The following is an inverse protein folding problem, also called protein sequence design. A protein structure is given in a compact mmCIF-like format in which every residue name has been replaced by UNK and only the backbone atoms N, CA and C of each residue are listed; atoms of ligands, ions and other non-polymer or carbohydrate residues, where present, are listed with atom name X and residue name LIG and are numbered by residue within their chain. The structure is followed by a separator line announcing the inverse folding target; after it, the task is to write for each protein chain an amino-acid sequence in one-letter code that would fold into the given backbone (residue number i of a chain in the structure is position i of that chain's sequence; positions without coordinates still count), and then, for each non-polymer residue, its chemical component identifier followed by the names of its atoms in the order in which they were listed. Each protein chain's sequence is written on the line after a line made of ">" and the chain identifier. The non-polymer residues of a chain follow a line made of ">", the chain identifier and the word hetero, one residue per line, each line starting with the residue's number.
data_IF_144533788021
#
_entry.id   IF_144533788021
#
_cell.length_a   1.000
_cell.length_b   1.000
_cell.length_c   1.000
_cell.angle_alpha   90.00
_cell.angle_beta   90.00
_cell.angle_gamma   90.00
#
_symmetry.space_group_name_H-M   'P 1'
#
loop_
_entity.id
_entity.type
_entity.pdbx_description
1 polymer ?
#
# COMPACT_ATOMS: atom_id res chain seq x y z
N UNK A 1 8.85 -12.77 21.01
CA UNK A 1 10.38 -13.04 20.83
C UNK A 1 11.60 -12.00 21.48
N UNK A 2 12.46 -12.88 22.13
CA UNK A 2 13.34 -12.40 23.04
C UNK A 2 14.66 -11.66 22.01
N UNK A 3 15.15 -10.51 22.52
CA UNK A 3 15.90 -9.91 21.50
C UNK A 3 17.67 -10.55 21.71
N UNK A 4 18.40 -10.80 20.91
CA UNK A 4 19.79 -11.05 21.11
C UNK A 4 20.51 -10.47 20.68
N UNK A 5 21.15 -9.00 22.11
CA UNK A 5 22.22 -8.08 22.42
C UNK A 5 23.33 -8.63 22.46
N UNK A 6 24.04 -7.86 21.78
CA UNK A 6 25.54 -8.86 22.30
C UNK A 6 25.71 -9.95 21.77
N UNK A 7 25.28 -10.68 21.58
CA UNK A 7 25.13 -12.39 22.11
C UNK A 7 24.32 -13.12 22.90
N UNK A 8 23.65 -11.99 23.97
CA UNK A 8 22.79 -12.70 24.86
C UNK A 8 21.33 -12.27 24.93
N UNK A 9 20.80 -13.15 25.23
CA UNK A 9 19.30 -13.34 24.59
C UNK A 9 18.83 -12.30 25.96
N UNK A 10 18.20 -11.42 25.59
CA UNK A 10 17.39 -10.44 26.50
C UNK A 10 16.04 -9.92 26.11
N UNK A 11 14.96 -9.77 27.12
CA UNK A 11 13.50 -10.21 26.92
C UNK A 11 13.10 -8.69 26.60
N UNK A 12 14.13 -7.40 27.03
CA UNK A 12 13.68 -5.90 25.92
C UNK A 12 13.81 -5.90 24.67
N UNK A 13 12.93 -4.95 24.58
CA UNK A 13 13.08 -4.30 23.10
C UNK A 13 14.01 -3.64 22.65
N UNK A 14 14.26 -3.90 21.33
CA UNK A 14 15.86 -3.45 20.58
C UNK A 14 15.32 -1.85 20.42
N UNK A 15 16.50 -1.01 20.37
CA UNK A 15 16.74 0.17 20.46
C UNK A 15 17.46 0.49 18.94
N UNK A 16 16.52 1.85 19.02
CA UNK A 16 16.97 2.54 17.22
C UNK A 16 18.06 2.26 17.03
N UNK A 17 19.29 2.30 17.89
CA UNK A 17 20.55 1.91 17.79
C UNK A 17 20.97 0.72 17.39
N UNK A 18 20.77 -0.10 18.06
CA UNK A 18 20.48 -1.84 18.01
C UNK A 18 19.95 -2.30 16.88
N UNK A 19 18.59 -1.52 16.23
CA UNK A 19 17.73 -2.03 14.48
C UNK A 19 19.09 -1.29 13.75
N UNK A 20 19.35 -0.35 13.68
CA UNK A 20 19.96 -0.07 12.75
C UNK A 20 21.70 -0.68 12.81
N UNK A 21 21.79 -0.94 13.07
CA UNK A 21 23.21 -2.21 13.26
C UNK A 21 23.54 -3.80 13.01
N UNK A 22 21.70 -3.95 13.54
CA UNK A 22 21.61 -5.24 12.65
C UNK A 22 21.04 -5.17 11.48
N UNK A 23 19.99 -4.05 10.78
CA UNK A 23 20.10 -4.00 9.62
C UNK A 23 21.38 -3.84 8.84
N UNK A 24 22.12 -3.07 8.86
CA UNK A 24 23.68 -3.02 8.40
C UNK A 24 24.56 -3.98 8.59
N UNK A 25 24.48 -5.09 9.65
CA UNK A 25 24.72 -6.33 9.21
C UNK A 25 24.37 -7.30 8.49
N UNK A 26 22.95 -7.19 8.50
CA UNK A 26 22.37 -7.78 7.91
C UNK A 26 22.74 -7.50 5.72
N UNK A 27 22.98 -6.28 5.75
CA UNK A 27 23.55 -6.06 4.31
C UNK A 27 24.43 -6.38 3.90
N UNK A 28 25.48 -6.09 5.42
CA UNK A 28 27.21 -6.59 5.09
C UNK A 28 27.49 -8.23 4.78
N UNK A 29 26.24 -9.21 5.34
CA UNK A 29 26.01 -10.21 5.37
C UNK A 29 24.83 -10.98 4.57
N UNK A 30 24.76 -10.90 3.40
CA UNK A 30 23.31 -10.86 2.41
C UNK A 30 23.34 -12.65 2.55
N UNK A 31 24.13 -13.87 3.07
CA UNK A 31 23.86 -15.06 2.99
C UNK A 31 22.94 -15.57 4.19
N UNK A 32 22.92 -14.56 5.24
CA UNK A 32 22.27 -14.88 6.57
C UNK A 32 20.20 -14.63 5.88
N UNK A 33 20.28 -13.87 5.00
CA UNK A 33 19.26 -13.62 4.14
C UNK A 33 18.15 -14.93 4.07
N UNK A 34 17.41 -15.39 4.72
CA UNK A 34 16.94 -16.78 3.66
C UNK A 34 15.57 -15.95 2.52
N UNK A 35 15.67 -16.59 1.73
CA UNK A 35 15.08 -16.30 0.17
C UNK A 35 13.53 -15.50 0.78
N UNK A 36 12.80 -16.53 1.31
CA UNK A 36 11.43 -15.79 1.74
C UNK A 36 11.49 -14.60 2.92
N UNK A 37 12.73 -14.24 3.29
CA UNK A 37 12.68 -12.75 3.86
C UNK A 37 12.98 -11.70 2.71
N UNK A 38 13.87 -12.31 1.76
CA UNK A 38 13.69 -11.25 0.82
C UNK A 38 12.68 -11.02 0.00
N UNK A 39 11.54 -12.43 -0.55
CA UNK A 39 10.25 -11.54 -1.33
C UNK A 39 9.39 -10.73 -0.22
N UNK A 40 9.80 -11.23 1.12
CA UNK A 40 8.55 -10.74 1.52
C UNK A 40 9.17 -9.08 1.68
N UNK A 41 10.23 -8.61 1.99
CA UNK A 41 11.16 -7.59 1.67
C UNK A 41 10.80 -6.29 0.87
N UNK A 42 10.98 -7.25 -0.49
CA UNK A 42 10.67 -6.44 -1.44
C UNK A 42 8.78 -6.34 -1.74
N UNK A 43 8.30 -7.38 -1.45
CA UNK A 43 6.45 -7.33 -1.03
C UNK A 43 6.25 -6.12 -0.14
N UNK A 44 6.71 -6.19 0.75
CA UNK A 44 6.52 -5.07 1.88
C UNK A 44 6.68 -3.11 1.25
N UNK A 45 7.97 -3.04 0.67
CA UNK A 45 8.35 -1.74 -0.21
C UNK A 45 7.54 -1.91 -1.32
N UNK A 46 6.88 -2.72 -2.17
CA UNK A 46 6.20 -2.84 -3.23
C UNK A 46 4.87 -2.08 -2.43
N UNK A 47 4.12 -2.66 -1.45
CA UNK A 47 3.21 -2.13 -0.69
C UNK A 47 3.33 -0.80 -0.13
N UNK A 48 4.71 -0.15 0.68
CA UNK A 48 4.75 1.09 0.65
C UNK A 48 4.55 1.61 -0.01
N UNK A 49 4.82 1.73 -1.24
CA UNK A 49 4.86 2.60 -2.58
C UNK A 49 3.57 2.87 -2.75
N UNK A 50 2.76 1.68 -3.41
CA UNK A 50 1.33 1.53 -3.61
C UNK A 50 0.80 2.44 -2.97
N UNK A 51 0.77 2.16 -1.39
CA UNK A 51 0.36 2.92 -0.50
C UNK A 51 0.34 4.49 -0.33
N UNK A 52 1.47 4.84 -0.55
CA UNK A 52 2.45 6.15 -0.87
C UNK A 52 1.52 7.04 -1.78
N UNK A 53 1.22 6.18 -3.22
CA UNK A 53 0.75 6.84 -4.57
C UNK A 53 -0.56 6.77 -4.50
N UNK A 54 -1.44 5.72 -3.51
CA UNK A 54 -3.06 5.80 -2.87
C UNK A 54 -3.14 6.76 -2.25
N UNK A 55 -2.17 7.43 -1.27
CA UNK A 55 -2.50 8.23 -0.49
C UNK A 55 -2.22 9.95 -1.00
N UNK A 56 -1.56 10.32 -1.73
CA UNK A 56 -1.25 10.81 -2.71
C UNK A 56 -2.64 10.79 -4.09
N UNK A 57 -3.00 10.15 -4.50
CA UNK A 57 -4.27 10.14 -5.15
C UNK A 57 -5.54 10.75 -4.29
N UNK A 58 -5.56 10.40 -3.34
CA UNK A 58 -6.94 10.64 -2.21
C UNK A 58 -6.18 11.99 -1.64
N UNK A 59 -5.03 12.67 -1.68
CA UNK A 59 -5.08 13.70 -1.42
C UNK A 59 -5.19 14.92 -2.34
N UNK A 60 -5.23 14.48 -3.68
CA UNK A 60 -5.08 14.99 -4.95
C UNK A 60 -6.85 15.41 -4.66
N UNK A 61 -7.53 14.22 -4.77
CA UNK A 61 -9.15 13.95 -4.75
C UNK A 61 -9.86 15.19 -3.85
N UNK A 62 -9.35 15.38 -2.23
CA UNK A 62 -9.63 15.67 -1.55
C UNK A 62 -9.24 17.60 -1.42
N UNK A 63 -7.75 18.06 -1.34
CA UNK A 63 -7.31 19.26 -1.27
C UNK A 63 -7.53 19.89 -2.42
N UNK A 64 -6.98 19.63 -3.72
CA UNK A 64 -6.75 19.91 -4.84
C UNK A 64 -7.85 20.47 -5.49
N UNK A 65 -7.85 22.15 -5.93
CA UNK A 65 -9.01 22.71 -6.86
C UNK A 65 -9.46 21.32 -8.40
N UNK A 66 -8.69 21.12 -9.12
CA UNK A 66 -8.51 20.11 -9.70
C UNK A 66 -8.84 18.87 -9.75
N UNK A 67 -8.71 18.29 -8.38
CA UNK A 67 -9.32 17.31 -7.90
C UNK A 67 -10.80 16.91 -7.37
N UNK A 68 -11.00 17.90 -6.92
CA UNK A 68 -12.48 18.73 -6.17
C UNK A 68 -13.37 19.13 -7.43
N UNK A 69 -13.06 19.46 -8.61
CA UNK A 69 -13.72 19.81 -10.06
C UNK A 69 -14.27 18.44 -11.02
N UNK A 70 -13.44 17.41 -10.45
CA UNK A 70 -13.87 15.97 -11.38
C UNK A 70 -14.75 15.45 -10.20
N UNK A 71 -15.29 15.98 -9.27
CA UNK A 71 -16.61 15.16 -9.06
C UNK A 71 -17.46 16.14 -8.22
N UNK A 72 -17.43 16.99 -8.06
CA UNK A 72 -18.24 18.65 -7.94
C UNK A 72 -17.89 19.65 -8.49
N UNK A 73 -18.07 19.63 -9.72
CA UNK A 73 -18.40 20.81 -11.23
C UNK A 73 -18.93 21.93 -10.96
N UNK A 74 -18.60 22.63 -10.90
CA UNK A 74 -18.86 24.13 -10.98
C UNK A 74 -20.46 24.34 -11.90
N UNK A 75 -20.18 23.54 -13.20
CA UNK A 75 -21.22 23.14 -14.11
C UNK A 75 -21.58 22.09 -14.46
N UNK A 76 -22.18 21.02 -13.72
CA UNK A 76 -22.23 19.30 -13.41
C UNK A 76 -23.28 19.30 -15.61
N UNK A 77 -22.98 18.08 -15.75
CA UNK A 77 -23.24 17.77 -17.10
C UNK A 77 -24.88 17.43 -17.52
N UNK A 78 -25.53 18.10 -18.33
CA UNK A 78 -26.87 18.21 -17.82
C UNK A 78 -26.93 16.98 -18.55
N UNK A 79 -27.73 15.79 -18.22
CA UNK A 79 -28.25 14.70 -19.19
C UNK A 79 -29.10 14.86 -20.04
N UNK A 80 -29.20 14.14 -21.33
CA UNK A 80 -29.70 14.38 -22.67
C UNK A 80 -31.64 14.68 -22.36
N UNK A 81 -31.71 13.68 -21.27
CA UNK A 81 -33.28 14.09 -20.58
C UNK A 81 -33.55 14.97 -19.68
N UNK A 82 -33.01 15.44 -19.42
CA UNK A 82 -33.45 16.83 -19.01
C UNK A 82 -34.02 18.06 -19.50
N UNK A 83 -35.08 18.49 -19.17
CA UNK A 83 -35.84 19.80 -19.90
C UNK A 83 -34.89 21.23 -20.21
N UNK A 84 -34.91 21.07 -21.34
CA UNK A 84 -33.80 22.52 -22.02
C UNK A 84 -34.12 23.77 -20.61
N UNK A 85 -32.91 24.28 -20.39
CA UNK A 85 -33.32 25.50 -19.61
C UNK A 85 -33.16 25.53 -17.75
N UNK A 86 -33.17 23.88 -17.62
CA UNK A 86 -33.67 23.31 -15.63
C UNK A 86 -31.79 23.63 -15.67
N UNK A 87 -31.37 24.47 -14.75
CA UNK A 87 -30.04 23.98 -14.13
C UNK A 87 -30.04 22.74 -12.77
N UNK A 88 -28.95 21.93 -13.39
CA UNK A 88 -28.58 20.53 -12.27
C UNK A 88 -28.23 20.80 -11.21
N UNK A 89 -28.84 21.51 -10.45
CA UNK A 89 -28.12 21.74 -9.05
C UNK A 89 -27.66 20.34 -8.04
N UNK A 90 -26.14 19.97 -8.07
CA UNK A 90 -25.46 19.35 -7.16
C UNK A 90 -25.65 19.78 -5.78
N UNK A 91 -26.40 19.27 -4.88
CA UNK A 91 -26.77 19.32 -4.00
C UNK A 91 -25.00 18.71 -3.10
N UNK A 92 -24.32 19.80 -1.70
CA UNK A 92 -23.41 19.64 -1.24
C UNK A 92 -23.26 18.06 -0.85
N UNK A 93 -24.33 17.52 -0.30
CA UNK A 93 -24.09 16.04 0.18
C UNK A 93 -24.29 15.10 -1.14
N UNK A 94 -24.85 15.24 -2.28
CA UNK A 94 -24.19 14.36 -3.43
C UNK A 94 -22.85 14.73 -3.35
N UNK A 95 -22.16 15.61 -3.58
CA UNK A 95 -21.00 16.00 -3.60
C UNK A 95 -20.14 14.68 -2.42
N UNK A 96 -20.52 15.12 -1.56
CA UNK A 96 -19.69 14.35 -0.06
C UNK A 96 -20.26 12.82 -0.36
N UNK A 97 -20.91 12.56 -0.68
CA UNK A 97 -21.03 11.00 -1.47
C UNK A 97 -20.19 10.30 -2.51
N UNK A 98 -20.46 11.31 -2.91
CA UNK A 98 -19.68 10.70 -4.77
C UNK A 98 -18.52 10.49 -4.37
N UNK A 99 -17.27 11.69 -3.58
CA UNK A 99 -16.21 11.92 -3.06
C UNK A 99 -16.06 10.76 -2.02
N UNK A 100 -16.68 10.26 -0.80
CA UNK A 100 -16.97 9.33 0.26
C UNK A 100 -16.54 7.44 -1.09
N UNK A 101 -17.61 7.79 -1.91
CA UNK A 101 -17.50 6.64 -2.76
C UNK A 101 -16.35 6.54 -3.60
N UNK A 102 -15.80 7.41 -4.40
CA UNK A 102 -14.34 7.26 -4.83
C UNK A 102 -12.99 7.13 -3.87
N UNK A 103 -13.33 8.04 -2.35
CA UNK A 103 -12.38 7.41 -1.69
C UNK A 103 -12.08 5.76 -1.11
N UNK A 104 -13.20 5.40 -1.03
CA UNK A 104 -13.64 4.09 -0.66
C UNK A 104 -13.47 3.00 -1.72
N UNK A 105 -13.08 3.13 -3.30
CA UNK A 105 -12.62 2.52 -4.17
C UNK A 105 -11.47 2.89 -4.44
N UNK A 106 -10.26 3.54 -4.28
CA UNK A 106 -9.11 3.66 -3.74
C UNK A 106 -8.64 2.73 -2.75
N UNK A 107 -9.34 2.49 -1.68
CA UNK A 107 -8.78 2.02 -0.87
C UNK A 107 -9.31 0.24 -1.09
N UNK A 108 -10.03 0.22 -1.72
CA UNK A 108 -10.85 -1.19 -2.34
C UNK A 108 -10.04 -1.15 -3.26
N UNK A 109 -9.25 -0.77 -4.45
CA UNK A 109 -8.35 -1.30 -5.31
C UNK A 109 -7.00 -1.37 -4.17
N UNK A 110 -6.72 -0.58 -3.24
CA UNK A 110 -5.55 -1.08 -2.84
C UNK A 110 -5.43 -2.18 -1.56
N UNK A 111 -6.50 -2.48 -0.95
CA UNK A 111 -6.63 -3.94 -0.92
C UNK A 111 -6.66 -4.99 -1.29
N UNK A 112 -7.36 -5.00 -2.96
CA UNK A 112 -7.17 -5.94 -3.88
C UNK A 112 -5.69 -6.00 -4.16
N UNK A 113 -4.33 -4.76 -4.82
CA UNK A 113 -3.33 -5.03 -4.78
C UNK A 113 -2.69 -5.86 -3.79
N UNK A 114 -3.02 -5.51 -2.48
CA UNK A 114 -2.41 -6.19 -1.08
C UNK A 114 -2.47 -7.62 -1.44
N UNK A 115 -3.97 -7.79 -1.67
CA UNK A 115 -3.89 -9.18 -1.69
C UNK A 115 -3.89 -10.35 -2.71
N UNK A 116 -3.66 -9.64 -3.73
CA UNK A 116 -3.46 -10.27 -4.90
C UNK A 116 -1.78 -10.71 -4.85
N UNK A 117 -0.90 -9.29 -5.16
CA UNK A 117 0.41 -9.91 -5.02
C UNK A 117 0.93 -10.38 -3.38
N UNK A 118 0.08 -9.71 -2.19
CA UNK A 118 0.24 -10.73 -1.07
C UNK A 118 0.29 -12.58 -1.41
N UNK A 119 -0.54 -13.00 -2.07
CA UNK A 119 -0.80 -14.02 -2.40
C UNK A 119 0.20 -14.43 -3.56
N UNK A 120 0.81 -13.94 -4.15
CA UNK A 120 1.68 -14.18 -5.29
C UNK A 120 2.89 -14.30 -4.69
N UNK A 121 3.08 -13.16 -3.41
CA UNK A 121 4.40 -13.09 -2.88
C UNK A 121 4.63 -14.23 -1.99
N UNK A 122 3.80 -14.88 -1.30
CA UNK A 122 3.72 -15.89 -0.40
C UNK A 122 4.36 -17.47 -1.08
N UNK A 123 3.09 -17.87 -2.54
CA UNK A 123 3.35 -18.85 -3.06
C UNK A 123 4.70 -18.40 -3.81
N UNK A 124 5.59 -17.32 -4.49
CA UNK A 124 7.36 -17.21 -4.61
C UNK A 124 8.01 -17.23 -3.78
N UNK A 125 7.39 -17.35 -2.62
CA UNK A 125 8.23 -17.83 -0.96
C UNK A 125 8.69 -19.32 -0.69
N UNK A 126 7.41 -19.76 -1.40
CA UNK A 126 7.51 -21.34 -0.53
C UNK A 126 7.96 -21.92 -2.38
N UNK A 127 7.62 -21.66 -3.26
CA UNK A 127 8.41 -21.97 -4.41
C UNK A 127 10.07 -22.16 -4.46
N UNK A 128 10.23 -20.85 -4.11
CA UNK A 128 12.02 -20.20 -3.80
C UNK A 128 12.17 -21.44 -2.90
N UNK A 129 11.98 -21.41 -1.95
CA UNK A 129 12.31 -22.46 -0.71
C UNK A 129 12.33 -24.01 -1.16
N UNK A 130 11.15 -24.42 -1.86
CA UNK A 130 11.17 -25.72 -2.34
C UNK A 130 12.31 -25.72 -3.48
N UNK A 131 12.77 -24.99 -4.34
CA UNK A 131 14.26 -24.55 -5.57
C UNK A 131 15.37 -25.08 -4.44
N UNK A 132 15.36 -23.79 -3.48
CA UNK A 132 16.50 -24.21 -2.88
C UNK A 132 16.94 -25.86 -2.39
N UNK A 133 15.49 -26.20 -1.91
CA UNK A 133 15.73 -27.82 -1.31
C UNK A 133 16.25 -28.63 -2.44
N UNK A 134 15.50 -28.97 -3.42
CA UNK A 134 15.68 -29.53 -4.30
C UNK A 134 17.31 -29.30 -5.34
N UNK A 135 17.76 -28.29 -5.27
CA UNK A 135 19.24 -28.01 -5.79
C UNK A 135 20.26 -28.51 -4.39
N UNK A 136 19.78 -28.94 -2.91
CA UNK A 136 20.47 -29.14 -1.99
C UNK A 136 20.49 -30.45 -1.56
N UNK A 137 19.85 -31.28 -2.10
CA UNK A 137 19.83 -32.22 -1.81
C UNK A 137 20.15 -33.66 -3.11
#
# INVERSE_FOLDING_TARGET
>A
MPSVINGNLSRRPYTVLESVTRISHILHHPSLLTPREVVLGIYLVYITYCTVLTLRSIGYLVFEAGGRDMWCPEDPPVPEWYPPGWKVELSRWDCFRMLRWMVLRRFGALGYEVFAWGVMGVLGAVLVEEGVRWVRG
#
